data_IF_401895712931
#
_entry.id   IF_401895712931
#
_cell.length_a   1.000
_cell.length_b   1.000
_cell.length_c   1.000
_cell.angle_alpha   90.00
_cell.angle_beta   90.00
_cell.angle_gamma   90.00
#
_symmetry.space_group_name_H-M   'P 1'
#
loop_
_entity.id
_entity.type
_entity.pdbx_description
1 polymer ?
#
# COMPACT_ATOMS: atom_id res chain seq x y z
N UNK A 1 -17.40 12.04 4.89
CA UNK A 1 -15.96 11.58 5.06
C UNK A 1 -16.17 11.62 7.45
N UNK A 2 -16.11 10.57 7.58
CA UNK A 2 -15.59 10.92 9.55
C UNK A 2 -14.31 11.33 9.28
N UNK A 3 -13.77 11.86 10.22
CA UNK A 3 -12.34 12.18 10.05
C UNK A 3 -11.95 11.45 11.56
N UNK A 4 -10.77 10.68 10.92
CA UNK A 4 -10.36 9.49 12.42
C UNK A 4 -9.90 10.42 13.39
N UNK A 5 -9.42 9.92 14.61
CA UNK A 5 -9.37 10.92 16.05
C UNK A 5 -7.73 11.44 15.70
N UNK A 6 -7.20 11.76 16.22
CA UNK A 6 -5.55 12.19 15.98
C UNK A 6 -4.80 10.99 15.77
N UNK A 7 -5.06 10.80 17.46
CA UNK A 7 -4.29 9.02 17.54
C UNK A 7 -4.47 8.10 16.75
N UNK A 8 -6.01 7.62 16.10
CA UNK A 8 -6.06 6.52 15.31
C UNK A 8 -5.14 7.29 13.79
N UNK A 9 -5.08 8.20 13.54
CA UNK A 9 -4.29 8.60 12.33
C UNK A 9 -2.94 8.11 12.56
N UNK A 10 -2.34 8.69 13.85
CA UNK A 10 -0.93 8.52 14.20
C UNK A 10 -0.82 6.93 14.62
N UNK A 11 -1.26 5.95 14.48
CA UNK A 11 -1.09 4.69 14.53
C UNK A 11 -1.20 3.95 13.07
N UNK A 12 -2.44 4.89 12.61
CA UNK A 12 -2.11 4.00 11.37
C UNK A 12 -1.01 4.76 10.14
N UNK A 13 -0.59 5.91 10.57
CA UNK A 13 0.53 6.28 10.01
C UNK A 13 2.04 5.49 10.31
N UNK A 14 2.29 4.83 11.53
CA UNK A 14 3.14 3.89 12.10
C UNK A 14 2.67 2.51 11.17
N UNK A 15 1.71 2.37 11.74
CA UNK A 15 0.82 0.96 11.06
C UNK A 15 1.66 1.11 9.04
N UNK A 16 1.21 1.83 8.24
CA UNK A 16 1.82 2.14 7.56
C UNK A 16 3.43 2.16 6.99
N UNK A 17 4.16 2.64 7.94
CA UNK A 17 5.70 2.89 7.93
C UNK A 17 6.23 1.50 8.32
N UNK A 18 5.72 0.74 9.12
CA UNK A 18 6.33 -0.59 9.70
C UNK A 18 5.68 -1.64 8.13
N UNK A 19 4.68 -1.32 7.65
CA UNK A 19 4.30 -2.40 6.50
C UNK A 19 4.89 -2.40 5.60
N UNK A 20 5.46 -0.56 5.24
CA UNK A 20 6.44 0.05 4.18
C UNK A 20 7.31 -0.81 4.35
N UNK A 21 8.35 -0.77 5.75
CA UNK A 21 9.55 -1.21 6.06
C UNK A 21 9.46 -2.56 5.92
N UNK A 22 9.23 -3.26 6.52
CA UNK A 22 8.66 -4.85 5.82
C UNK A 22 8.97 -5.19 4.11
N UNK A 23 8.24 -4.87 3.67
CA UNK A 23 8.14 -5.12 2.23
C UNK A 23 9.66 -4.17 1.66
N UNK A 24 9.62 -2.95 1.89
CA UNK A 24 11.34 -2.35 1.78
C UNK A 24 12.65 -3.41 1.72
N UNK A 25 12.50 -4.13 3.19
CA UNK A 25 13.49 -4.90 3.53
C UNK A 25 13.38 -6.41 2.44
N UNK A 26 12.11 -6.64 2.50
CA UNK A 26 12.20 -8.40 1.58
C UNK A 26 12.62 -7.61 0.44
N UNK A 27 11.90 -6.94 -0.38
CA UNK A 27 12.43 -6.82 -1.80
C UNK A 27 14.21 -6.04 -1.98
N UNK A 28 14.76 -5.55 -1.42
CA UNK A 28 16.07 -5.60 -1.22
C UNK A 28 16.73 -6.31 -0.88
N UNK A 29 16.60 -7.24 -0.16
CA UNK A 29 17.19 -7.99 0.46
C UNK A 29 17.26 -9.35 -0.76
N UNK A 30 16.33 -9.79 -1.71
CA UNK A 30 16.25 -10.84 -2.83
C UNK A 30 16.87 -9.96 -4.16
N UNK A 31 16.93 -8.52 -4.58
CA UNK A 31 17.68 -7.69 -4.97
C UNK A 31 18.77 -7.59 -5.19
N UNK A 32 19.42 -7.65 -3.60
CA UNK A 32 21.11 -7.74 -3.18
C UNK A 32 21.36 -8.84 -3.02
N UNK A 33 20.96 -9.90 -2.48
CA UNK A 33 21.37 -11.08 -2.73
C UNK A 33 21.63 -12.09 -3.46
N UNK A 34 21.32 -12.09 -4.70
CA UNK A 34 20.89 -12.68 -5.57
C UNK A 34 20.45 -14.46 -5.50
N UNK A 35 19.51 -14.13 -4.44
CA UNK A 35 19.37 -15.48 -4.02
C UNK A 35 18.08 -15.88 -4.66
N UNK A 36 18.93 -16.76 -5.85
CA UNK A 36 17.75 -17.69 -6.97
C UNK A 36 16.52 -18.37 -5.97
N UNK A 37 15.76 -17.56 -6.18
CA UNK A 37 14.27 -17.60 -5.68
C UNK A 37 13.74 -18.82 -5.37
N UNK A 38 13.82 -19.44 -4.39
CA UNK A 38 13.61 -21.25 -4.15
C UNK A 38 12.55 -21.42 -3.98
N UNK A 39 11.96 -21.04 -5.32
CA UNK A 39 10.43 -21.12 -5.55
C UNK A 39 10.06 -22.98 -5.11
N UNK A 40 9.23 -23.27 -3.65
CA UNK A 40 8.98 -24.41 -3.89
C UNK A 40 8.15 -25.31 -4.51
N UNK A 41 8.55 -26.09 -4.93
CA UNK A 41 8.04 -27.13 -6.02
C UNK A 41 6.31 -27.29 -5.97
N UNK A 42 5.83 -27.49 -5.28
CA UNK A 42 3.86 -27.28 -5.28
C UNK A 42 3.88 -26.19 -5.93
N UNK A 43 4.82 -24.87 -6.07
CA UNK A 43 4.42 -23.68 -7.15
C UNK A 43 4.16 -23.82 -8.41
N UNK A 44 5.04 -24.86 -8.86
CA UNK A 44 4.73 -25.29 -10.51
C UNK A 44 3.34 -25.94 -10.54
N UNK A 45 2.55 -25.90 -10.00
CA UNK A 45 1.13 -26.48 -9.42
C UNK A 45 0.23 -25.86 -9.79
N UNK A 46 0.25 -24.40 -9.10
CA UNK A 46 -0.67 -23.34 -9.44
C UNK A 46 -0.03 -22.63 -10.11
N UNK A 47 0.80 -22.00 -10.88
CA UNK A 47 1.66 -21.12 -11.97
C UNK A 47 2.27 -22.06 -12.71
N UNK A 48 1.57 -23.04 -13.22
CA UNK A 48 2.41 -24.31 -13.64
C UNK A 48 2.83 -24.19 -15.40
N UNK A 49 2.10 -22.60 -16.12
CA UNK A 49 2.43 -22.06 -17.24
C UNK A 49 3.28 -21.45 -17.63
N UNK A 50 2.50 -20.24 -17.44
CA UNK A 50 3.41 -18.75 -17.18
C UNK A 50 4.40 -18.21 -16.72
N UNK A 51 4.59 -18.69 -15.37
CA UNK A 51 5.21 -18.04 -14.93
C UNK A 51 6.51 -18.70 -14.12
N UNK A 52 6.30 -20.20 -14.73
CA UNK A 52 7.46 -21.38 -14.68
C UNK A 52 8.40 -21.32 -15.46
N UNK A 53 8.10 -20.64 -16.76
CA UNK A 53 8.53 -20.81 -18.63
C UNK A 53 9.38 -19.22 -18.44
N UNK A 54 8.99 -18.49 -17.57
CA UNK A 54 9.63 -17.30 -17.17
C UNK A 54 10.06 -16.82 -16.19
N UNK A 55 10.33 -17.69 -15.27
CA UNK A 55 11.24 -17.57 -14.10
C UNK A 55 12.34 -16.20 -13.94
N UNK A 56 12.87 -16.35 -15.26
CA UNK A 56 14.22 -15.36 -15.48
C UNK A 56 13.65 -13.89 -15.07
N UNK A 57 12.21 -13.53 -15.41
CA UNK A 57 11.88 -12.05 -15.48
C UNK A 57 11.12 -12.05 -14.40
N UNK A 58 10.44 -13.38 -13.85
CA UNK A 58 9.31 -13.05 -12.63
C UNK A 58 10.10 -12.43 -11.50
N UNK A 59 11.41 -12.81 -11.26
CA UNK A 59 12.01 -12.83 -9.56
C UNK A 59 12.50 -11.60 -9.25
N UNK A 60 13.30 -10.88 -10.49
CA UNK A 60 13.51 -9.52 -10.63
C UNK A 60 12.36 -8.48 -10.51
N UNK A 61 11.12 -8.76 -11.31
CA UNK A 61 10.11 -8.53 -11.03
C UNK A 61 9.07 -8.18 -9.93
N UNK A 62 8.88 -9.27 -9.31
CA UNK A 62 8.23 -9.02 -8.01
C UNK A 62 9.52 -8.44 -6.94
N UNK A 63 10.55 -8.59 -6.62
CA UNK A 63 11.59 -8.17 -5.83
C UNK A 63 11.53 -6.52 -6.37
N UNK A 64 11.47 -6.28 -7.87
CA UNK A 64 11.71 -4.90 -7.96
C UNK A 64 9.80 -4.21 -7.42
N UNK A 65 8.88 -4.92 -7.58
CA UNK A 65 7.59 -4.42 -6.77
C UNK A 65 7.56 -4.12 -4.85
N UNK A 66 7.95 -5.55 -4.38
CA UNK A 66 8.05 -5.10 -3.22
C UNK A 66 8.93 -4.62 -2.62
N UNK A 67 9.98 -3.76 -3.05
CA UNK A 67 10.80 -2.44 -3.38
C UNK A 67 10.33 -1.32 -3.47
N UNK A 68 9.10 -1.31 -4.22
CA UNK A 68 8.59 0.09 -4.92
C UNK A 68 7.03 0.03 -3.74
N UNK A 69 6.98 -0.72 -3.58
CA UNK A 69 5.41 -0.85 -2.52
C UNK A 69 6.09 -0.50 -1.63
N UNK A 70 6.83 -1.24 -0.55
CA UNK A 70 7.68 -0.43 0.33
C UNK A 70 7.66 0.67 0.42
N UNK A 71 8.83 1.34 -0.34
CA UNK A 71 9.47 2.94 -0.52
C UNK A 71 8.12 3.59 -0.90
N UNK A 72 7.06 3.38 -1.49
CA UNK A 72 5.89 4.22 -1.45
C UNK A 72 4.99 4.27 -0.24
N UNK A 73 4.85 3.12 0.73
CA UNK A 73 3.93 3.04 1.80
C UNK A 73 4.86 3.78 2.88
N UNK A 74 6.19 3.80 3.22
CA UNK A 74 7.64 4.59 3.97
C UNK A 74 7.14 5.76 3.57
N UNK A 75 7.34 6.42 2.56
CA UNK A 75 6.96 8.02 2.07
C UNK A 75 5.58 8.31 1.89
N UNK A 76 4.69 7.80 2.26
CA UNK A 76 2.93 7.81 2.14
C UNK A 76 2.70 8.31 0.60
N UNK A 77 3.19 7.99 -0.20
CA UNK A 77 2.42 7.87 -1.22
C UNK A 77 1.90 6.82 -2.40
N UNK A 78 0.90 7.18 -2.97
CA UNK A 78 -0.35 6.90 -3.26
C UNK A 78 -0.58 5.51 -2.30
N UNK A 79 -0.79 6.18 -1.18
CA UNK A 79 -0.75 4.87 -0.21
C UNK A 79 -1.53 3.83 -0.22
N UNK A 80 -2.92 3.81 -0.84
CA UNK A 80 -4.31 2.79 -1.11
C UNK A 80 -3.40 1.49 -2.23
N UNK A 81 -2.70 2.42 -3.42
CA UNK A 81 -2.80 1.46 -3.93
C UNK A 81 -1.50 0.57 -3.85
N UNK A 82 -0.37 1.25 -2.75
CA UNK A 82 0.68 0.82 -2.29
C UNK A 82 0.18 -0.35 -0.98
N UNK A 83 -0.48 -0.10 -0.56
CA UNK A 83 -1.27 -1.05 0.28
C UNK A 83 -2.17 -1.88 -0.21
N UNK A 84 -2.94 -1.85 -1.34
CA UNK A 84 -3.41 -2.88 -2.59
C UNK A 84 -2.25 -3.89 -2.89
N UNK A 85 -1.67 -3.22 -3.33
CA UNK A 85 -0.08 -4.18 -3.58
C UNK A 85 0.77 -5.13 -2.61
N UNK A 86 0.78 -4.27 -1.68
CA UNK A 86 0.99 -5.22 -0.43
C UNK A 86 0.05 -6.09 0.09
N UNK A 87 -1.24 -6.48 -0.01
CA UNK A 87 -2.18 -7.03 0.31
C UNK A 87 -2.00 -7.98 -1.09
N UNK A 88 -2.15 -7.98 -2.05
CA UNK A 88 -2.08 -8.99 -3.42
C UNK A 88 -0.71 -9.61 -3.21
N UNK A 89 0.78 -9.04 -2.66
CA UNK A 89 1.89 -9.72 -2.26
C UNK A 89 1.66 -10.69 -1.54
N UNK A 90 1.47 -10.05 -0.18
CA UNK A 90 1.08 -10.88 1.09
C UNK A 90 -0.18 -12.37 1.12
N UNK A 91 -1.46 -11.56 0.06
CA UNK A 91 -2.35 -13.03 -0.67
C UNK A 91 -1.55 -13.99 -1.20
N UNK A 92 -0.31 -13.34 -2.46
CA UNK A 92 0.00 -14.18 -3.19
C UNK A 92 1.53 -15.63 -1.99
N UNK A 93 1.74 -14.78 -1.25
CA UNK A 93 2.86 -15.02 -0.32
C UNK A 93 1.98 -16.30 0.15
N UNK A 94 0.50 -16.32 0.89
CA UNK A 94 -0.02 -17.08 2.14
C UNK A 94 -0.92 -18.13 0.39
N UNK A 95 -0.88 -18.07 -0.60
CA UNK A 95 -1.45 -19.03 -2.14
C UNK A 95 -0.72 -19.81 -2.08
N UNK A 96 0.93 -19.06 -1.88
CA UNK A 96 1.85 -20.24 -1.49
C UNK A 96 2.31 -20.38 -0.40
N UNK A 97 2.87 -21.25 0.11
CA UNK A 97 2.95 -22.03 1.08
C UNK A 97 1.89 -23.02 1.46
N UNK A 98 0.51 -22.88 1.27
CA UNK A 98 -0.44 -24.04 1.02
C UNK A 98 -1.43 -23.40 2.36
N UNK A 99 -1.21 -22.27 2.32
CA UNK A 99 -2.06 -21.83 3.89
C UNK A 99 -3.90 -21.93 3.83
N UNK A 100 -4.25 -22.72 2.69
CA UNK A 100 -5.84 -23.04 2.28
C UNK A 100 -5.82 -24.13 2.74
N UNK A 101 -4.60 -25.03 2.51
CA UNK A 101 -4.60 -25.95 2.98
C UNK A 101 -4.02 -27.13 4.47
N UNK A 102 -3.56 -25.54 5.59
CA UNK A 102 -2.50 -25.90 6.32
C UNK A 102 -3.09 -24.78 7.39
N UNK A 103 -3.72 -24.94 8.12
CA UNK A 103 -4.40 -23.98 9.16
C UNK A 103 -3.37 -23.50 10.15
N UNK A 104 -2.23 -24.01 10.24
CA UNK A 104 -0.90 -23.93 11.26
C UNK A 104 -0.38 -22.51 10.60
N UNK A 105 -0.54 -22.12 9.06
CA UNK A 105 0.23 -21.55 8.54
C UNK A 105 -0.53 -20.30 8.43
N UNK A 106 -1.42 -19.94 8.75
CA UNK A 106 -2.69 -18.71 9.09
C UNK A 106 -2.41 -17.65 10.38
N UNK A 107 -1.36 -18.53 11.09
CA UNK A 107 -0.52 -18.36 12.14
C UNK A 107 0.68 -17.45 11.94
N UNK A 108 1.22 -17.31 10.73
CA UNK A 108 2.55 -16.96 10.01
C UNK A 108 2.20 -15.35 10.44
N UNK A 109 3.21 -14.41 10.09
CA UNK A 109 3.41 -12.90 9.68
C UNK A 109 2.82 -12.67 8.62
N UNK A 110 3.15 -13.32 7.72
CA UNK A 110 2.48 -13.24 6.42
C UNK A 110 1.14 -13.02 6.39
N UNK A 111 0.14 -13.21 6.96
CA UNK A 111 -1.88 -13.06 7.29
C UNK A 111 -1.51 -11.88 8.46
N UNK A 112 -1.24 -11.63 8.89
CA UNK A 112 -1.02 -10.52 9.76
C UNK A 112 -0.41 -9.19 9.00
N UNK A 113 0.57 -9.21 8.28
CA UNK A 113 1.16 -8.44 7.17
C UNK A 113 0.09 -7.87 5.73
N UNK A 114 -0.34 -9.11 5.52
CA UNK A 114 -1.61 -9.13 4.82
C UNK A 114 -2.90 -8.42 5.08
N UNK A 115 -3.38 -8.44 6.56
CA UNK A 115 -4.32 -7.94 7.34
C UNK A 115 -4.17 -6.67 7.05
N UNK A 116 -3.44 -6.10 7.57
CA UNK A 116 -2.52 -4.75 7.74
C UNK A 116 -2.43 -4.11 6.32
N UNK A 117 -2.07 -4.61 5.53
CA UNK A 117 -2.54 -4.25 4.46
C UNK A 117 -4.01 -3.75 3.84
N UNK A 118 -4.69 -4.39 3.63
CA UNK A 118 -6.01 -4.56 3.66
C UNK A 118 -6.71 -3.27 5.26
N UNK A 119 -6.13 -3.48 5.73
CA UNK A 119 -6.59 -2.52 7.04
C UNK A 119 -6.30 -0.71 6.50
N UNK A 120 -4.89 -0.84 6.25
CA UNK A 120 -4.52 0.59 5.71
C UNK A 120 -5.12 0.68 4.09
N UNK A 121 -5.27 0.14 3.17
CA UNK A 121 -6.18 0.30 1.99
C UNK A 121 -7.57 0.80 2.59
N UNK A 122 -8.33 0.13 3.28
CA UNK A 122 -9.51 0.50 3.27
C UNK A 122 -9.91 2.39 4.21
N UNK A 123 -8.84 2.65 5.26
CA UNK A 123 -9.00 3.23 6.25
C UNK A 123 -8.03 4.79 5.45
N UNK A 124 -7.65 4.34 5.25
CA UNK A 124 -6.39 6.10 4.44
C UNK A 124 -7.41 7.08 4.27
N UNK A 125 -6.78 8.19 4.20
CA UNK A 125 -5.58 8.60 4.97
C UNK A 125 -5.00 9.04 6.28
N UNK A 126 -4.23 8.78 7.08
CA UNK A 126 -3.38 9.20 8.06
C UNK A 126 -2.48 10.13 7.72
N UNK A 127 -1.42 10.71 8.36
CA UNK A 127 -0.59 11.73 8.06
C UNK A 127 0.70 11.41 6.56
N UNK A 128 0.42 12.19 5.45
CA UNK A 128 1.52 11.45 4.36
C UNK A 128 1.10 12.68 2.83
N UNK A 129 2.15 12.25 2.36
CA UNK A 129 2.04 13.43 0.60
C UNK A 129 0.91 13.40 0.26
N UNK A 130 -0.41 12.46 0.13
CA UNK A 130 -1.37 12.09 -0.10
C UNK A 130 -2.32 13.34 0.95
N UNK A 131 -2.12 13.41 2.01
CA UNK A 131 -2.76 14.26 3.00
C UNK A 131 -2.33 15.37 3.02
N UNK A 132 -0.89 16.52 2.04
CA UNK A 132 -0.82 17.76 1.88
C UNK A 132 -1.63 17.69 0.43
N UNK A 133 -1.64 16.75 -0.31
CA UNK A 133 -3.02 16.95 -1.64
C UNK A 133 -4.39 17.16 -1.19
N UNK A 134 -4.79 16.44 -0.44
CA UNK A 134 -5.93 16.81 -0.27
C UNK A 134 -6.39 18.16 0.93
N UNK A 135 -5.22 18.70 1.41
CA UNK A 135 -5.66 19.72 2.28
C UNK A 135 -5.53 20.86 1.17
N UNK A 136 -4.31 21.23 0.07
CA UNK A 136 -4.55 21.89 -0.59
C UNK A 136 -5.64 22.04 -1.96
N UNK A 137 -6.47 20.65 -2.00
CA UNK A 137 -7.67 20.66 -2.35
C UNK A 137 -8.95 21.67 -1.71
N UNK A 138 -8.73 21.10 -0.17
CA UNK A 138 -9.91 21.55 0.80
C UNK A 138 -9.99 23.30 0.82
N UNK A 139 -8.34 23.85 1.08
CA UNK A 139 -7.78 24.86 0.98
C UNK A 139 -8.88 25.51 -0.37
N UNK A 140 -8.40 25.17 -1.30
CA UNK A 140 -8.87 25.85 -2.56
C UNK A 140 -10.34 26.05 -2.99
N UNK A 141 -11.60 24.81 -2.67
CA UNK A 141 -12.70 24.67 -2.42
C UNK A 141 -13.09 25.83 -1.33
N UNK A 142 -12.77 26.02 -0.31
CA UNK A 142 -13.55 27.20 0.31
C UNK A 142 -12.56 28.88 0.05
N UNK A 143 -11.88 28.40 -0.65
CA UNK A 143 -11.41 30.00 -0.89
C UNK A 143 -12.35 30.55 -1.84
N UNK A 144 -12.87 29.55 -3.11
CA UNK A 144 -14.40 29.57 -4.10
C UNK A 144 -15.63 29.89 -3.33
N UNK A 145 -15.98 29.04 -2.39
CA UNK A 145 -16.85 29.07 -1.62
C UNK A 145 -16.84 30.84 -0.71
N UNK A 146 -15.83 31.47 -0.47
CA UNK A 146 -16.32 32.72 0.82
C UNK A 146 -16.01 33.43 -0.60
N UNK A 147 -15.40 33.51 -2.08
CA UNK A 147 -15.41 34.58 -2.73
C UNK A 147 -17.07 34.55 -3.49
N UNK A 148 -17.63 33.78 -3.92
CA UNK A 148 -19.32 33.92 -3.87
C UNK A 148 -19.82 34.11 -2.68
N UNK A 149 -19.53 33.76 -1.54
CA UNK A 149 -20.06 34.46 -0.62
C UNK A 149 -20.31 35.44 -0.18
N UNK A 150 -19.26 36.70 -0.44
CA UNK A 150 -19.15 38.22 -0.82
C UNK A 150 -19.85 38.46 -1.46
N UNK A 151 -21.05 39.28 -0.96
CA UNK A 151 -22.20 40.06 -1.83
C UNK A 151 -21.49 40.81 -2.83
N UNK A 152 -21.38 40.92 -3.96
CA UNK A 152 -20.94 42.36 -4.63
C UNK A 152 -21.74 43.30 -4.52
N UNK A 153 -21.17 44.47 -3.95
CA UNK A 153 -22.11 45.54 -3.12
C UNK A 153 -21.60 46.40 -4.44
N UNK A 154 -22.64 46.16 -5.97
CA UNK A 154 -22.82 47.21 -7.04
C UNK A 154 -23.68 48.14 -6.30
N UNK A 155 -22.56 49.38 -6.25
CA UNK A 155 -22.63 50.27 -6.41
C UNK A 155 -23.15 50.84 -7.87
N UNK A 156 -24.86 51.04 -7.99
CA UNK A 156 -24.62 51.69 -9.06
C UNK A 156 -24.86 53.18 -9.32
N UNK A 157 -24.49 53.56 -10.58
CA UNK A 157 -23.97 55.13 -10.30
C UNK A 157 -25.75 55.80 -10.89
N UNK A 158 -26.05 56.67 -9.91
CA UNK A 158 -27.34 57.46 -10.46
C UNK A 158 -27.38 58.34 -11.29
#
# INVERSE_FOLDING_TARGET
MNRLSPNASLWLTLARIYLGAYWLIHGLSKLLNHSALRIPQWYHGMLAGPVTQNMRWSEPAISITETLVGLLLVLGLLTRASALGAAALGAGFLLTKGVLTDYTVVATGAAAITVLALVIFALAPGFGIDHLSSFARERSARRVQRVRATPVNVKWPD
#
